data_IF_209120300894
#
_entry.id   IF_209120300894
#
_cell.length_a   1.000
_cell.length_b   1.000
_cell.length_c   1.000
_cell.angle_alpha   90.00
_cell.angle_beta   90.00
_cell.angle_gamma   90.00
#
_symmetry.space_group_name_H-M   'P 1'
#
loop_
_entity.id
_entity.type
_entity.pdbx_description
1 polymer ?
#
# COMPACT_ATOMS: atom_id res chain seq x y z
N UNK A 1 48.83 -28.54 65.11
CA UNK A 1 48.09 -29.50 63.94
C UNK A 1 48.83 -29.13 62.36
N UNK A 2 49.85 -29.89 62.27
CA UNK A 2 50.84 -29.34 60.82
C UNK A 2 49.76 -29.75 59.15
N UNK A 3 48.81 -30.34 59.27
CA UNK A 3 47.61 -30.53 58.28
C UNK A 3 46.67 -29.42 57.81
N UNK A 4 46.99 -28.32 58.38
CA UNK A 4 45.97 -27.05 58.31
C UNK A 4 46.83 -26.04 57.51
N UNK A 5 47.59 -25.90 57.53
CA UNK A 5 48.81 -25.09 56.97
C UNK A 5 49.29 -25.17 55.24
N UNK A 6 48.68 -26.29 54.62
CA UNK A 6 48.98 -26.81 53.49
C UNK A 6 47.88 -26.47 52.49
N UNK A 7 46.37 -26.55 53.00
CA UNK A 7 45.79 -26.46 52.51
C UNK A 7 45.08 -24.90 52.20
N UNK A 8 45.77 -23.88 52.82
CA UNK A 8 44.89 -22.31 52.90
C UNK A 8 45.93 -21.68 51.32
N UNK A 9 46.87 -22.16 51.19
CA UNK A 9 47.78 -21.81 49.87
C UNK A 9 47.16 -22.42 48.70
N UNK A 10 46.42 -23.91 48.36
CA UNK A 10 46.12 -24.99 47.40
C UNK A 10 44.54 -23.88 46.89
N UNK A 11 43.87 -23.48 48.13
CA UNK A 11 42.78 -23.05 47.75
C UNK A 11 42.53 -21.25 47.31
N UNK A 12 43.68 -20.78 47.89
CA UNK A 12 43.91 -19.59 47.22
C UNK A 12 44.26 -19.57 46.01
N UNK A 13 45.09 -20.72 45.37
CA UNK A 13 45.39 -20.96 43.72
C UNK A 13 44.30 -21.11 43.01
N UNK A 14 43.34 -22.22 43.42
CA UNK A 14 42.21 -22.66 43.04
C UNK A 14 41.49 -21.51 42.00
N UNK A 15 41.20 -20.60 43.54
CA UNK A 15 40.19 -19.30 43.41
C UNK A 15 40.29 -18.39 42.36
N UNK A 16 41.79 -18.13 42.52
CA UNK A 16 42.24 -17.29 41.20
C UNK A 16 42.31 -18.17 40.01
N UNK A 17 42.48 -18.56 39.99
CA UNK A 17 42.76 -19.67 38.55
C UNK A 17 41.28 -19.47 38.07
N UNK A 18 40.01 -19.76 38.89
CA UNK A 18 38.70 -19.66 38.66
C UNK A 18 38.39 -18.03 38.34
N UNK A 19 38.69 -17.23 39.42
CA UNK A 19 38.41 -16.29 38.88
C UNK A 19 39.26 -15.56 37.17
N UNK A 20 40.18 -15.97 37.03
CA UNK A 20 40.78 -15.84 35.63
C UNK A 20 40.33 -17.04 34.59
N UNK A 21 39.80 -17.71 34.49
CA UNK A 21 38.72 -18.08 33.93
C UNK A 21 36.83 -17.31 33.26
N UNK A 22 36.88 -17.18 34.44
CA UNK A 22 35.76 -16.06 34.40
C UNK A 22 35.97 -14.79 33.61
N UNK A 23 37.33 -14.48 34.09
CA UNK A 23 37.40 -12.89 33.46
C UNK A 23 38.19 -13.16 31.84
N UNK A 24 38.16 -14.48 31.48
CA UNK A 24 38.36 -14.88 29.94
C UNK A 24 37.28 -14.97 29.59
N UNK A 25 36.37 -15.75 30.03
CA UNK A 25 34.68 -15.94 29.22
C UNK A 25 34.36 -14.38 29.04
N UNK A 26 34.03 -13.96 29.56
CA UNK A 26 33.52 -12.26 30.04
C UNK A 26 34.31 -11.42 28.86
N UNK A 27 35.56 -11.71 28.70
CA UNK A 27 36.83 -11.04 27.83
C UNK A 27 36.07 -11.46 26.45
N UNK A 28 35.63 -12.93 25.89
CA UNK A 28 35.67 -13.68 24.86
C UNK A 28 34.06 -13.01 24.94
N UNK A 29 33.30 -13.24 25.58
CA UNK A 29 31.82 -12.93 25.11
C UNK A 29 31.32 -11.76 24.86
N UNK A 30 32.03 -10.66 25.65
CA UNK A 30 32.19 -9.20 24.81
C UNK A 30 33.13 -8.79 23.69
N UNK A 31 33.98 -9.96 23.39
CA UNK A 31 34.61 -9.51 22.05
C UNK A 31 34.01 -9.85 20.59
N UNK A 32 32.97 -11.28 20.94
CA UNK A 32 32.17 -12.09 20.18
C UNK A 32 30.90 -11.18 19.96
N UNK A 33 30.43 -10.39 21.05
CA UNK A 33 29.29 -9.52 20.76
C UNK A 33 29.63 -8.02 19.90
N UNK A 34 30.68 -8.03 20.33
CA UNK A 34 31.07 -6.44 19.60
C UNK A 34 31.54 -7.21 18.01
N UNK A 35 31.90 -8.40 17.67
CA UNK A 35 32.14 -8.86 16.55
C UNK A 35 31.03 -8.65 15.63
N UNK A 36 29.79 -9.25 16.42
CA UNK A 36 28.35 -9.69 15.99
C UNK A 36 27.89 -7.98 15.36
N UNK A 37 27.50 -7.28 16.34
CA UNK A 37 27.41 -5.93 16.44
C UNK A 37 28.10 -4.96 15.17
N UNK A 38 29.14 -5.22 15.01
CA UNK A 38 30.04 -4.80 13.55
C UNK A 38 29.58 -5.42 12.31
N UNK A 39 28.96 -6.92 12.40
CA UNK A 39 28.68 -7.65 11.01
C UNK A 39 27.16 -6.83 10.78
N UNK A 40 25.95 -7.26 12.08
CA UNK A 40 24.84 -6.65 11.44
C UNK A 40 24.70 -5.27 11.33
N UNK A 41 25.95 -3.92 11.73
CA UNK A 41 25.59 -2.68 11.28
C UNK A 41 26.51 -3.08 10.16
N UNK A 42 27.21 -3.58 9.35
CA UNK A 42 27.73 -3.42 7.99
C UNK A 42 26.62 -3.93 6.97
N UNK A 43 25.76 -5.16 7.69
CA UNK A 43 24.84 -5.32 6.75
C UNK A 43 23.55 -4.70 6.65
N UNK A 44 23.34 -3.74 7.64
CA UNK A 44 22.30 -2.82 7.36
C UNK A 44 22.63 -1.66 6.74
N UNK A 45 24.20 -1.08 6.72
CA UNK A 45 24.70 -0.15 5.93
C UNK A 45 24.51 -0.62 4.45
N UNK A 46 24.95 -1.78 3.68
CA UNK A 46 25.09 -2.74 2.75
C UNK A 46 23.77 -2.31 2.17
N UNK A 47 22.59 -2.69 3.04
CA UNK A 47 21.20 -2.71 2.44
C UNK A 47 20.89 -1.42 2.07
N UNK A 48 21.49 -0.12 3.16
CA UNK A 48 21.03 0.77 3.15
C UNK A 48 21.24 1.85 2.01
N UNK A 49 23.10 1.27 1.20
CA UNK A 49 23.18 1.65 0.30
C UNK A 49 22.46 0.84 -1.04
N UNK A 50 22.23 -0.47 -1.07
CA UNK A 50 21.66 -1.12 -1.94
C UNK A 50 20.40 -0.58 -2.34
N UNK A 51 19.62 0.26 -1.21
CA UNK A 51 18.02 0.44 -1.51
C UNK A 51 18.12 1.93 -1.78
N UNK A 52 19.14 2.91 -1.97
CA UNK A 52 19.14 3.97 -2.43
C UNK A 52 19.44 4.85 -1.46
N UNK A 53 19.47 5.06 -0.33
CA UNK A 53 19.30 5.40 0.79
C UNK A 53 20.39 6.91 0.54
N UNK A 54 21.59 6.87 -0.16
CA UNK A 54 22.20 7.75 -0.27
C UNK A 54 21.95 8.89 -1.38
N UNK A 55 20.80 8.39 -2.08
CA UNK A 55 20.01 9.43 -3.10
C UNK A 55 19.17 9.94 -2.66
N UNK A 56 18.46 9.23 -1.89
CA UNK A 56 16.83 9.78 -1.16
C UNK A 56 17.39 11.04 -0.68
N UNK A 57 18.89 10.44 1.00
CA UNK A 57 18.85 12.13 1.81
C UNK A 57 19.32 13.26 1.02
N UNK A 58 20.30 12.71 -0.07
CA UNK A 58 20.53 13.72 -1.15
C UNK A 58 19.24 14.69 -1.59
N UNK A 59 17.92 14.00 -2.00
CA UNK A 59 16.90 14.79 -2.36
C UNK A 59 16.66 15.15 -0.93
N UNK A 60 16.58 14.60 0.14
CA UNK A 60 16.17 15.46 1.10
C UNK A 60 16.30 17.35 1.79
N UNK A 61 17.97 16.77 2.04
CA UNK A 61 18.98 18.04 1.97
C UNK A 61 18.80 19.09 1.01
N UNK A 62 18.38 18.10 -0.45
CA UNK A 62 18.41 19.41 -2.05
C UNK A 62 17.24 19.90 -1.53
N UNK A 63 15.93 19.51 -0.13
CA UNK A 63 14.26 19.92 -0.55
C UNK A 63 13.46 19.44 -1.61
N UNK A 64 14.03 18.41 -2.25
CA UNK A 64 12.86 18.16 -3.38
C UNK A 64 11.92 17.00 -2.21
N UNK A 65 12.37 16.63 -1.32
CA UNK A 65 11.40 15.71 -0.25
C UNK A 65 11.98 16.24 0.82
N UNK A 66 10.62 17.16 1.07
CA UNK A 66 10.34 17.32 2.87
C UNK A 66 9.51 16.92 3.66
N UNK A 67 9.11 15.64 3.41
CA UNK A 67 8.04 15.54 4.47
C UNK A 67 8.09 13.55 4.78
N UNK A 68 9.23 13.16 4.42
CA UNK A 68 9.77 11.73 4.71
C UNK A 68 10.83 11.51 5.56
N UNK A 69 10.62 10.69 6.46
CA UNK A 69 11.47 10.37 7.60
C UNK A 69 12.04 9.01 7.39
N UNK A 70 13.32 8.51 7.66
CA UNK A 70 14.04 7.78 7.42
C UNK A 70 13.69 6.80 8.69
N UNK A 71 13.37 6.03 8.90
CA UNK A 71 13.14 4.86 9.86
C UNK A 71 14.49 3.78 10.47
N UNK A 72 14.52 3.64 11.46
CA UNK A 72 15.59 2.15 11.55
C UNK A 72 14.71 1.08 11.63
N UNK A 73 15.33 -0.05 11.21
CA UNK A 73 14.11 -1.15 11.61
C UNK A 73 14.23 -2.03 13.03
N UNK A 74 14.36 -1.10 13.49
CA UNK A 74 14.65 -1.23 14.92
C UNK A 74 13.56 -0.38 15.81
N UNK A 75 13.06 1.04 15.03
CA UNK A 75 11.61 2.11 15.47
C UNK A 75 10.78 0.90 15.14
N UNK A 76 10.87 0.56 13.63
CA UNK A 76 9.49 -1.02 13.07
C UNK A 76 8.95 -1.76 14.14
N UNK A 77 10.24 -2.33 14.41
CA UNK A 77 9.98 -3.53 15.19
C UNK A 77 9.25 -3.21 16.44
N UNK A 78 10.19 -2.57 16.95
CA UNK A 78 9.18 -1.77 18.53
C UNK A 78 7.77 -1.51 17.96
N UNK A 79 7.72 -0.72 17.02
CA UNK A 79 6.14 -0.16 16.86
C UNK A 79 5.11 -1.04 16.26
N UNK A 80 5.50 -2.50 15.50
CA UNK A 80 4.84 -3.16 15.32
C UNK A 80 4.74 -4.29 16.33
N UNK A 81 5.52 -4.34 17.25
CA UNK A 81 5.67 -5.44 18.02
C UNK A 81 6.41 -6.61 17.44
N UNK A 82 6.79 -6.40 16.77
CA UNK A 82 8.10 -7.40 15.88
C UNK A 82 7.43 -8.24 14.63
N UNK A 83 6.53 -7.00 14.02
CA UNK A 83 5.84 -7.47 12.90
C UNK A 83 4.25 -8.49 13.30
N UNK A 84 4.28 -8.22 14.70
CA UNK A 84 3.27 -9.83 15.34
C UNK A 84 2.48 -9.71 14.12
N UNK A 85 1.44 -11.00 13.89
CA UNK A 85 0.64 -11.58 13.23
C UNK A 85 -0.93 -10.92 13.92
N UNK A 86 -1.29 -10.36 14.97
CA UNK A 86 -1.85 -9.77 15.55
C UNK A 86 -1.94 -8.37 15.53
N UNK A 87 -0.82 -8.00 14.47
CA UNK A 87 -1.14 -6.26 14.13
C UNK A 87 -1.03 -6.26 12.31
N UNK A 88 -1.63 -7.33 11.90
CA UNK A 88 -1.40 -7.41 10.51
C UNK A 88 -2.60 -6.95 10.24
N UNK A 89 -2.49 -5.73 9.30
CA UNK A 89 -4.01 -5.16 8.63
C UNK A 89 -4.34 -5.70 7.44
N UNK A 90 -3.77 -6.69 6.52
CA UNK A 90 -3.74 -7.12 5.10
C UNK A 90 -2.72 -7.62 4.60
N UNK A 91 -2.93 -8.70 3.48
CA UNK A 91 -1.73 -9.15 3.03
C UNK A 91 -2.61 -9.68 1.23
N UNK A 92 -1.18 -9.10 0.66
CA UNK A 92 -1.66 -9.25 -0.95
C UNK A 92 -0.24 -8.96 -2.14
N UNK A 93 -0.50 -9.57 -3.04
CA UNK A 93 0.44 -9.28 -4.18
C UNK A 93 1.94 -8.65 -3.94
N UNK A 94 1.25 -6.64 -3.28
CA UNK A 94 2.57 -5.99 -3.33
C UNK A 94 2.83 -6.33 -1.48
N UNK A 95 2.56 -7.04 -0.70
CA UNK A 95 3.15 -7.51 0.41
C UNK A 95 2.17 -7.13 1.54
N UNK A 96 2.96 -7.38 2.86
CA UNK A 96 2.02 -7.33 4.14
C UNK A 96 1.71 -5.92 4.97
N UNK A 97 0.28 -5.80 5.26
CA UNK A 97 0.89 -4.11 6.04
C UNK A 97 0.18 -4.56 7.58
N UNK A 98 0.94 -4.11 8.32
CA UNK A 98 1.08 -4.06 9.96
C UNK A 98 0.78 -2.78 10.35
N UNK A 99 -0.31 -2.74 11.47
CA UNK A 99 -0.53 -1.46 12.42
C UNK A 99 0.84 -1.23 13.18
N UNK A 100 1.26 0.27 13.31
CA UNK A 100 2.43 0.57 14.26
C UNK A 100 1.96 1.23 15.28
N UNK A 101 2.40 1.51 16.41
CA UNK A 101 2.30 2.76 17.21
C UNK A 101 3.55 3.33 17.26
N UNK A 102 3.90 3.95 16.96
CA UNK A 102 5.26 4.95 16.97
C UNK A 102 5.50 5.70 18.60
N UNK A 103 6.90 6.24 19.08
CA UNK A 103 6.99 6.30 20.42
C UNK A 103 6.69 7.93 20.80
N UNK A 104 5.81 8.72 19.82
CA UNK A 104 5.36 10.02 20.06
C UNK A 104 3.40 9.48 20.00
N UNK A 105 2.88 8.59 20.08
CA UNK A 105 2.05 7.59 19.94
C UNK A 105 0.87 7.57 18.36
N UNK A 106 1.65 8.02 17.47
CA UNK A 106 1.35 8.27 15.93
C UNK A 106 0.92 6.34 15.85
N UNK A 107 -0.21 6.66 15.38
CA UNK A 107 -0.74 5.37 14.76
C UNK A 107 -0.10 5.30 13.26
N UNK A 108 0.52 4.35 12.90
CA UNK A 108 1.00 4.12 11.36
C UNK A 108 0.68 2.95 10.96
N UNK A 109 0.78 3.05 9.34
CA UNK A 109 0.96 1.76 8.37
C UNK A 109 1.70 1.25 7.68
N UNK A 110 2.51 -0.10 8.28
CA UNK A 110 3.98 -0.19 8.09
C UNK A 110 3.93 -1.31 7.39
N UNK A 111 4.11 -1.04 5.49
CA UNK A 111 4.03 -1.97 4.44
C UNK A 111 5.39 -2.91 4.04
N UNK A 112 5.47 -3.81 4.08
CA UNK A 112 6.34 -4.69 3.81
C UNK A 112 6.39 -5.37 2.86
N UNK A 113 6.66 -4.73 1.91
CA UNK A 113 6.83 -5.43 0.50
C UNK A 113 7.13 -6.45 -0.26
N UNK A 114 6.42 -7.45 -1.30
CA UNK A 114 7.46 -8.63 -1.27
C UNK A 114 8.86 -8.98 -2.04
N UNK A 115 9.49 -9.86 -2.36
CA UNK A 115 10.74 -9.49 -2.77
C UNK A 115 10.89 -9.34 -4.53
N UNK A 116 9.61 -9.44 -5.06
CA UNK A 116 9.29 -10.02 -6.76
C UNK A 116 9.42 -8.16 -7.09
N UNK A 117 9.62 -7.43 -6.14
CA UNK A 117 8.84 -6.30 -6.53
C UNK A 117 10.28 -5.36 -6.97
N UNK A 118 11.55 -5.37 -5.99
CA UNK A 118 12.74 -4.34 -5.88
C UNK A 118 13.11 -4.94 -6.66
N UNK A 119 13.16 -4.57 -8.18
CA UNK A 119 13.97 -4.38 -9.07
C UNK A 119 15.44 -3.18 -9.37
N UNK A 120 14.79 -2.04 -8.65
CA UNK A 120 16.16 -0.94 -8.46
C UNK A 120 16.21 -0.08 -7.53
N UNK A 121 17.36 0.46 -6.89
CA UNK A 121 17.00 1.16 -5.91
C UNK A 121 16.60 2.48 -6.71
N UNK A 122 17.04 2.92 -7.72
CA UNK A 122 16.64 4.47 -8.12
C UNK A 122 15.17 4.19 -8.73
N UNK A 123 14.35 3.38 -9.06
CA UNK A 123 13.39 3.27 -9.12
C UNK A 123 12.35 3.38 -7.87
N UNK A 124 12.74 2.97 -6.45
CA UNK A 124 12.11 3.31 -5.73
C UNK A 124 11.95 4.11 -4.62
N UNK A 125 13.82 4.75 -4.91
CA UNK A 125 13.83 5.93 -4.64
C UNK A 125 12.57 7.12 -5.35
N UNK A 126 12.47 6.74 -6.85
CA UNK A 126 11.65 7.65 -7.41
C UNK A 126 10.35 7.83 -6.77
N UNK A 127 9.47 6.23 -6.47
CA UNK A 127 8.53 6.17 -6.05
C UNK A 127 8.26 7.13 -4.59
N UNK A 128 9.23 6.89 -3.89
CA UNK A 128 9.24 7.78 -2.43
C UNK A 128 9.33 9.32 -2.81
N UNK A 129 9.62 9.59 -3.54
CA UNK A 129 10.11 11.20 -4.38
C UNK A 129 8.48 11.61 -5.03
N UNK A 130 8.00 10.67 -5.74
CA UNK A 130 6.77 11.22 -6.41
C UNK A 130 5.84 10.98 -5.32
N UNK A 131 5.67 10.01 -4.25
CA UNK A 131 4.90 9.99 -2.72
C UNK A 131 5.12 11.20 -2.42
N UNK A 132 5.72 11.63 -1.88
CA UNK A 132 6.83 12.55 -0.84
C UNK A 132 6.39 14.07 -1.68
N UNK A 133 5.43 14.18 -3.18
CA UNK A 133 5.20 15.53 -3.85
C UNK A 133 3.70 15.48 -3.66
N UNK A 134 3.10 14.49 -3.31
CA UNK A 134 1.80 14.15 -3.14
C UNK A 134 1.09 14.44 -2.00
N UNK A 135 -0.06 15.78 -1.74
CA UNK A 135 -0.32 16.18 -0.87
C UNK A 135 -2.08 16.49 -1.00
N UNK A 136 -2.53 15.70 -1.12
CA UNK A 136 -3.92 16.06 -1.23
C UNK A 136 -5.21 14.87 -0.27
N UNK A 137 -6.04 16.00 0.26
CA UNK A 137 -7.31 15.00 1.47
C UNK A 137 -7.28 13.95 1.23
N UNK A 138 -7.68 12.95 -0.30
CA UNK A 138 -8.30 11.64 -0.37
C UNK A 138 -6.96 11.10 -0.75
N UNK A 139 -5.64 11.39 -0.90
CA UNK A 139 -4.55 10.27 -0.74
C UNK A 139 -3.61 9.94 0.13
N UNK A 140 -3.50 8.63 0.48
CA UNK A 140 -2.88 8.67 1.57
C UNK A 140 -1.63 9.16 1.27
N UNK A 141 -0.87 9.71 2.74
CA UNK A 141 -0.05 10.35 3.00
C UNK A 141 1.55 9.15 3.24
N UNK A 142 2.49 9.38 2.37
CA UNK A 142 3.23 8.93 3.24
C UNK A 142 4.56 9.58 4.00
N UNK A 143 4.48 8.63 5.37
CA UNK A 143 5.26 9.32 6.06
C UNK A 143 6.92 9.11 6.49
N UNK A 144 7.03 7.78 6.00
CA UNK A 144 8.40 7.74 5.59
C UNK A 144 9.00 6.04 5.38
N UNK A 145 10.37 5.84 5.30
CA UNK A 145 10.60 4.58 4.88
C UNK A 145 11.75 3.88 5.45
N UNK A 146 11.92 2.38 5.78
CA UNK A 146 13.37 2.10 6.13
C UNK A 146 14.10 1.21 5.12
N UNK A 147 15.21 1.55 5.04
CA UNK A 147 16.11 1.25 4.15
C UNK A 147 17.18 0.27 4.25
N UNK A 148 17.90 0.17 5.99
CA UNK A 148 18.48 -0.94 6.40
C UNK A 148 18.13 -2.48 6.18
N UNK A 149 17.34 -2.70 5.47
CA UNK A 149 16.49 -4.48 5.56
C UNK A 149 16.83 -4.50 4.36
N UNK A 150 16.29 -5.91 3.90
CA UNK A 150 16.98 -6.58 2.76
C UNK A 150 15.80 -5.90 1.71
N UNK A 151 14.45 -5.84 1.69
CA UNK A 151 13.50 -5.50 0.93
C UNK A 151 12.78 -4.56 2.30
N UNK A 152 13.13 -3.16 1.27
CA UNK A 152 12.35 -1.71 1.72
C UNK A 152 11.34 -1.63 2.54
N UNK A 153 11.07 -1.43 3.60
CA UNK A 153 9.77 -0.77 4.35
C UNK A 153 8.79 0.98 3.73
N UNK A 154 8.11 0.80 3.67
CA UNK A 154 7.27 2.06 3.58
C UNK A 154 6.57 2.18 4.37
N UNK A 155 6.56 3.48 5.68
CA UNK A 155 5.16 3.41 6.71
C UNK A 155 4.02 4.66 6.23
N UNK A 156 2.71 4.69 6.28
CA UNK A 156 2.22 5.41 5.84
C UNK A 156 1.14 5.80 6.92
N UNK A 157 0.01 6.95 6.95
CA UNK A 157 -0.75 7.25 7.67
C UNK A 157 -1.61 6.09 7.82
N UNK A 158 -2.05 5.95 9.22
CA UNK A 158 -2.86 4.69 9.15
C UNK A 158 -4.72 5.04 8.79
N UNK A 159 -5.06 4.45 8.37
CA UNK A 159 -6.60 4.54 8.05
C UNK A 159 -7.54 3.23 8.17
N UNK A 160 -8.29 3.94 9.09
CA UNK A 160 -9.01 3.08 10.30
C UNK A 160 -10.52 2.09 10.01
N UNK A 161 -11.38 2.68 9.24
CA UNK A 161 -12.16 1.82 8.71
C UNK A 161 -12.56 0.84 7.34
N UNK A 162 -11.48 0.32 6.99
CA UNK A 162 -10.80 -0.37 6.56
C UNK A 162 -10.92 -0.02 4.79
N UNK A 163 -11.50 -0.82 3.94
CA UNK A 163 -11.53 -0.54 2.14
C UNK A 163 -12.85 -0.21 1.64
N UNK A 164 -13.04 0.18 0.80
CA UNK A 164 -14.25 0.29 0.40
C UNK A 164 -14.69 -0.95 -0.64
N UNK A 165 -14.19 -1.94 -0.83
CA UNK A 165 -14.53 -3.42 -0.96
C UNK A 165 -15.00 -3.98 -0.04
N UNK A 166 -14.32 -3.16 1.26
CA UNK A 166 -15.03 -4.00 2.74
C UNK A 166 -16.63 -3.26 3.40
N UNK A 167 -16.74 -2.36 2.91
CA UNK A 167 -18.30 -1.21 3.09
C UNK A 167 -19.24 -2.08 1.68
N UNK A 168 -19.05 -2.38 0.44
CA UNK A 168 -19.92 -3.04 -0.33
C UNK A 168 -19.99 -3.95 -0.48
N UNK A 169 -18.98 -4.64 -0.78
CA UNK A 169 -19.10 -6.44 -0.59
C UNK A 169 -19.19 -7.11 1.01
N UNK A 170 -18.95 -6.17 1.92
CA UNK A 170 -18.62 -7.17 3.16
C UNK A 170 -19.98 -6.56 4.18
N UNK A 171 -20.00 -6.90 5.59
CA UNK A 171 -21.59 -7.11 6.21
C UNK A 171 -21.92 -5.89 6.19
N UNK A 172 -21.15 -4.64 6.00
CA UNK A 172 -21.29 -3.35 6.19
C UNK A 172 -22.21 -2.92 5.46
N UNK A 173 -22.31 -3.57 4.09
CA UNK A 173 -23.09 -2.69 3.01
C UNK A 173 -24.60 -2.36 3.33
N UNK A 174 -24.94 -2.86 4.34
CA UNK A 174 -26.45 -2.59 4.51
C UNK A 174 -26.63 -0.68 4.93
N UNK A 175 -25.03 -0.46 5.31
CA UNK A 175 -24.88 1.03 6.11
C UNK A 175 -24.36 2.16 4.68
N UNK A 176 -24.11 1.60 3.78
CA UNK A 176 -23.46 2.23 2.63
C UNK A 176 -24.72 2.56 1.61
N UNK A 177 -25.29 3.65 2.28
CA UNK A 177 -26.76 4.33 1.81
C UNK A 177 -26.08 5.56 0.33
N UNK A 178 -26.93 5.64 -0.18
CA UNK A 178 -26.97 6.04 -1.59
C UNK A 178 -26.22 7.15 -1.57
N UNK A 179 -26.55 8.40 -1.04
CA UNK A 179 -25.83 9.88 -0.53
C UNK A 179 -23.95 8.93 -0.46
N UNK A 180 -23.86 8.46 0.64
CA UNK A 180 -22.35 7.95 1.08
C UNK A 180 -21.96 7.47 -0.04
N UNK A 181 -21.85 6.28 -1.26
CA UNK A 181 -21.53 5.76 -2.27
C UNK A 181 -21.51 7.17 -3.39
N UNK A 182 -21.97 8.12 -3.38
CA UNK A 182 -21.65 9.07 -4.28
C UNK A 182 -21.04 10.16 -3.63
N UNK A 183 -21.01 10.23 -2.60
CA UNK A 183 -19.57 10.94 -2.21
C UNK A 183 -18.58 10.36 -2.12
N UNK A 184 -17.90 9.11 -1.83
CA UNK A 184 -17.10 8.15 -2.18
C UNK A 184 -16.46 8.43 -3.51
N UNK A 185 -17.70 8.04 -4.37
CA UNK A 185 -17.54 8.17 -6.38
C UNK A 185 -16.93 9.61 -6.34
N UNK A 186 -17.54 10.78 -5.64
CA UNK A 186 -16.78 12.13 -5.89
C UNK A 186 -15.27 12.60 -5.26
N UNK A 187 -15.28 12.20 -4.20
CA UNK A 187 -13.85 12.02 -3.53
C UNK A 187 -12.91 10.98 -4.01
N UNK A 188 -13.20 9.75 -4.62
CA UNK A 188 -12.21 8.99 -5.50
C UNK A 188 -12.07 9.89 -6.89
N UNK A 189 -12.53 10.13 -7.54
CA UNK A 189 -12.89 11.30 -8.79
C UNK A 189 -12.01 12.19 -8.10
N UNK A 190 -11.90 12.90 -7.27
CA UNK A 190 -11.32 14.13 -6.97
C UNK A 190 -9.90 14.09 -6.80
N UNK A 191 -9.37 12.50 -6.30
CA UNK A 191 -8.03 11.90 -6.19
C UNK A 191 -7.43 11.83 -7.43
N UNK A 192 -8.07 11.22 -8.25
CA UNK A 192 -7.39 10.87 -9.54
C UNK A 192 -7.44 12.39 -10.41
N UNK A 193 -8.25 12.72 -10.04
CA UNK A 193 -8.15 14.34 -10.93
C UNK A 193 -6.41 15.17 -10.75
N UNK A 194 -6.92 15.14 -9.02
CA UNK A 194 -5.33 15.51 -8.33
C UNK A 194 -4.26 14.77 -9.22
N UNK A 195 -3.94 13.66 -9.04
CA UNK A 195 -2.70 12.86 -9.59
C UNK A 195 -2.57 13.16 -10.86
N UNK A 196 -3.71 13.56 -12.04
CA UNK A 196 -3.68 13.78 -13.57
C UNK A 196 -3.21 14.97 -13.52
N UNK A 197 -3.68 16.05 -12.89
CA UNK A 197 -3.53 17.78 -13.46
C UNK A 197 -3.22 18.31 -12.37
N UNK A 198 -3.03 18.65 -11.33
CA UNK A 198 -2.59 19.34 -10.68
C UNK A 198 -1.35 18.51 -9.71
N UNK A 199 -0.26 17.60 -10.35
CA UNK A 199 0.62 17.76 -9.85
C UNK A 199 1.93 18.13 -10.72
N UNK A 200 3.15 18.24 -10.65
CA UNK A 200 4.14 18.81 -11.09
C UNK A 200 4.02 17.91 -12.48
N UNK A 201 4.08 16.76 -12.74
CA UNK A 201 4.15 15.81 -13.53
C UNK A 201 2.82 14.48 -13.17
N UNK A 202 2.08 14.59 -14.39
CA UNK A 202 0.87 13.52 -14.25
C UNK A 202 1.58 12.34 -13.47
N UNK A 203 0.72 12.21 -12.43
CA UNK A 203 1.11 10.30 -12.03
C UNK A 203 -0.11 9.80 -12.39
N UNK A 204 0.30 8.93 -13.16
CA UNK A 204 -0.81 7.73 -13.46
C UNK A 204 -0.52 6.59 -12.26
N UNK A 205 -2.05 6.15 -11.59
CA UNK A 205 -2.15 5.25 -10.04
C UNK A 205 -1.95 4.17 -10.99
N UNK A 206 -2.24 3.65 -11.94
CA UNK A 206 -1.77 2.20 -12.42
C UNK A 206 -3.02 0.76 -12.05
N UNK A 207 -3.76 1.21 -10.83
CA UNK A 207 -4.00 -0.22 -10.07
C UNK A 207 -5.46 0.59 -8.98
N UNK A 208 -6.46 1.29 -9.66
CA UNK A 208 -6.92 1.69 -9.52
C UNK A 208 -8.36 0.54 -8.94
N UNK A 209 -8.68 0.23 -7.77
CA UNK A 209 -9.89 -0.80 -7.51
C UNK A 209 -10.21 -0.76 -5.92
N UNK A 210 -11.34 -1.16 -5.72
CA UNK A 210 -12.05 -1.06 -4.11
C UNK A 210 -11.69 -1.07 -3.33
N UNK A 211 -10.11 -2.03 -3.40
CA UNK A 211 -9.37 -2.34 -2.48
C UNK A 211 -8.39 -1.83 -2.02
N UNK A 212 -8.09 -0.44 -2.94
CA UNK A 212 -7.12 0.54 -2.95
C UNK A 212 -7.28 1.70 -2.62
N UNK A 213 -8.36 1.81 -2.45
CA UNK A 213 -10.10 3.21 -2.00
C UNK A 213 -10.38 2.74 -0.11
N UNK A 214 -9.68 3.01 0.70
CA UNK A 214 -9.45 3.16 2.05
C UNK A 214 -10.81 4.33 2.76
N UNK A 215 -10.90 3.90 3.38
CA UNK A 215 -12.16 4.87 4.33
C UNK A 215 -11.57 5.69 6.26
N UNK A 216 -11.64 6.58 5.97
CA UNK A 216 -11.31 6.95 7.27
C UNK A 216 -12.32 7.26 8.06
N UNK A 217 -12.03 7.54 9.37
CA UNK A 217 -13.12 7.87 10.74
C UNK A 217 -14.73 8.34 10.19
N UNK A 218 -14.85 9.21 9.26
CA UNK A 218 -15.47 9.61 8.65
C UNK A 218 -16.01 9.53 7.58
N UNK A 219 -15.85 8.54 6.83
CA UNK A 219 -16.00 7.56 5.68
C UNK A 219 -15.19 8.79 4.35
N UNK A 220 -14.00 9.69 4.65
CA UNK A 220 -13.40 10.00 3.87
C UNK A 220 -12.75 9.26 3.04
N UNK A 221 -12.24 9.52 1.65
CA UNK A 221 -11.60 8.61 1.00
C UNK A 221 -10.24 8.48 1.09
N UNK A 222 -9.29 7.78 1.12
CA UNK A 222 -7.89 7.90 0.90
C UNK A 222 -7.72 6.74 -0.15
N UNK A 223 -7.31 7.50 -1.47
CA UNK A 223 -6.83 6.54 -2.40
C UNK A 223 -5.02 6.17 -1.95
N UNK A 224 -5.04 4.73 -1.88
CA UNK A 224 -4.02 3.45 -1.64
C UNK A 224 -3.31 3.36 -2.25
N UNK A 225 -2.03 2.38 -2.17
CA UNK A 225 -0.86 1.42 -3.02
C UNK A 225 -0.85 2.32 -4.43
N UNK A 226 0.36 3.07 -4.59
CA UNK A 226 1.17 3.35 -5.30
C UNK A 226 2.68 2.34 -6.31
N UNK A 227 1.85 1.07 -5.93
CA UNK A 227 3.00 0.38 -6.39
C UNK A 227 3.26 0.14 -7.71
N UNK A 228 1.83 0.60 -8.22
CA UNK A 228 1.63 0.13 -9.66
C UNK A 228 2.14 1.65 -10.20
N UNK A 229 1.66 2.74 -9.48
CA UNK A 229 2.18 4.16 -10.34
C UNK A 229 3.40 4.53 -11.18
N UNK A 230 3.23 5.06 -11.77
CA UNK A 230 4.18 5.85 -12.53
C UNK A 230 3.96 7.53 -13.01
N UNK A 231 5.43 8.50 -13.10
CA UNK A 231 5.00 9.36 -13.59
C UNK A 231 4.68 9.13 -15.62
N UNK A 232 3.50 10.07 -16.47
CA UNK A 232 3.44 10.02 -17.28
C UNK A 232 4.88 10.81 -18.03
N UNK A 233 5.72 10.12 -18.69
CA UNK A 233 6.63 10.77 -19.11
C UNK A 233 6.36 11.15 -20.99
N UNK A 234 6.88 12.49 -21.40
CA UNK A 234 6.49 12.99 -22.42
C UNK A 234 7.02 12.51 -23.92
N UNK A 235 8.05 11.68 -23.39
CA UNK A 235 8.90 10.74 -24.67
C UNK A 235 8.36 9.94 -24.85
N UNK A 236 8.27 9.23 -26.03
CA UNK A 236 7.29 8.30 -26.79
C UNK A 236 6.91 7.21 -25.70
N UNK A 237 5.35 6.83 -25.45
CA UNK A 237 4.87 5.93 -24.36
C UNK A 237 5.94 4.97 -24.20
N UNK A 238 6.87 4.59 -23.29
CA UNK A 238 7.22 3.39 -23.13
C UNK A 238 6.30 2.09 -23.02
N UNK A 239 6.40 1.40 -23.91
CA UNK A 239 5.67 -0.20 -24.06
C UNK A 239 6.01 -0.47 -22.29
N UNK A 240 5.26 -1.01 -22.13
CA UNK A 240 5.42 -1.68 -20.15
C UNK A 240 5.79 -3.08 -20.51
N UNK A 241 6.36 -3.87 -20.22
CA UNK A 241 7.29 -5.09 -20.44
C UNK A 241 6.37 -6.33 -19.78
N UNK A 242 5.73 -5.79 -18.46
CA UNK A 242 4.27 -6.76 -17.95
C UNK A 242 3.15 -5.67 -17.07
N UNK A 243 2.11 -6.08 -17.76
CA UNK A 243 0.77 -5.79 -17.04
C UNK A 243 0.50 -5.49 -15.87
N UNK A 244 0.36 -4.49 -15.15
CA UNK A 244 0.28 -4.78 -13.49
C UNK A 244 -1.04 -3.72 -13.84
N UNK A 245 -1.19 -4.50 -12.24
CA UNK A 245 -3.06 -3.97 -11.76
C UNK A 245 -4.08 -5.07 -11.51
N UNK A 246 -4.98 -5.18 -11.20
CA UNK A 246 -5.72 -6.23 -10.83
C UNK A 246 -7.00 -6.74 -12.00
N UNK A 247 -7.32 -8.19 -11.71
CA UNK A 247 -8.34 -8.38 -12.75
C UNK A 247 -9.30 -7.63 -13.04
N UNK A 248 -10.28 -7.58 -14.08
CA UNK A 248 -11.62 -6.72 -13.84
C UNK A 248 -11.82 -5.35 -13.70
N UNK A 249 -10.26 -4.94 -13.26
CA UNK A 249 -10.69 -3.32 -13.59
C UNK A 249 -9.36 -2.96 -14.85
N UNK A 250 -8.93 -3.70 -14.88
CA UNK A 250 -7.43 -3.19 -16.26
C UNK A 250 -8.33 -3.01 -17.53
N UNK A 251 -8.04 -1.66 -17.93
CA UNK A 251 -8.54 -1.48 -19.22
C UNK A 251 -7.83 -2.37 -20.60
N UNK A 252 -9.17 -2.50 -21.27
CA UNK A 252 -8.22 -3.13 -22.57
C UNK A 252 -7.58 -2.58 -23.57
N UNK A 253 -8.07 -0.98 -23.96
CA UNK A 253 -6.58 -0.53 -24.60
C UNK A 253 -5.33 -0.92 -24.39
N UNK A 254 -5.01 -0.48 -21.92
CA UNK A 254 -4.14 -1.21 -21.79
C UNK A 254 -3.70 -2.42 -22.30
N UNK A 255 -4.20 -3.57 -21.91
CA UNK A 255 -3.91 -5.08 -22.07
C UNK A 255 -3.39 -5.49 -23.51
N UNK A 256 -4.23 -4.59 -24.36
CA UNK A 256 -3.61 -4.67 -26.01
C UNK A 256 -2.58 -4.15 -26.13
N UNK A 257 -2.45 -2.27 -26.11
CA UNK A 257 -0.94 -1.61 -26.12
C UNK A 257 0.02 -1.79 -25.43
N UNK A 258 -0.05 -2.13 -24.46
CA UNK A 258 0.85 -1.84 -23.38
C UNK A 258 1.00 -0.48 -22.58
N UNK A 259 0.29 0.33 -23.05
CA UNK A 259 0.30 1.48 -22.78
C UNK A 259 -0.18 2.13 -21.22
N UNK A 260 0.21 2.85 -20.05
CA UNK A 260 -0.89 2.73 -19.47
C UNK A 260 -0.54 4.73 -19.24
N UNK A 261 -1.82 4.88 -19.28
CA UNK A 261 -2.49 6.62 -19.33
C UNK A 261 -3.04 6.73 -18.26
N UNK A 262 -3.57 7.94 -18.64
CA UNK A 262 -4.74 8.86 -17.53
C UNK A 262 -6.07 7.80 -17.62
N UNK A 263 -6.28 7.31 -19.07
CA UNK A 263 -7.28 6.54 -19.51
C UNK A 263 -7.92 5.55 -18.94
N UNK A 264 -6.69 4.47 -18.45
CA UNK A 264 -6.59 3.37 -17.62
C UNK A 264 -7.19 3.78 -16.49
N UNK A 265 -6.71 4.52 -15.83
CA UNK A 265 -7.17 4.97 -14.28
C UNK A 265 -8.65 5.18 -14.76
N UNK A 266 -8.88 6.25 -15.37
CA UNK A 266 -10.68 6.46 -15.81
C UNK A 266 -11.45 5.51 -15.71
N UNK A 267 -10.65 4.01 -16.94
CA UNK A 267 -11.63 2.81 -16.95
C UNK A 267 -11.45 2.31 -15.68
N UNK A 268 -10.84 2.08 -14.83
CA UNK A 268 -10.33 1.66 -13.84
C UNK A 268 -11.40 2.22 -12.63
N UNK A 269 -11.69 3.49 -12.89
CA UNK A 269 -12.37 4.30 -11.60
C UNK A 269 -13.78 3.88 -12.21
N UNK A 270 -14.27 3.67 -13.62
CA UNK A 270 -15.37 3.50 -14.14
C UNK A 270 -16.02 2.09 -13.55
N UNK A 271 -15.30 1.01 -13.56
CA UNK A 271 -15.37 -0.63 -12.55
C UNK A 271 -15.87 -0.40 -11.52
N UNK A 272 -15.07 0.62 -10.75
CA UNK A 272 -15.28 1.07 -8.98
C UNK A 272 -16.99 2.03 -8.73
N UNK A 273 -17.16 2.50 -10.00
CA UNK A 273 -18.48 3.51 -9.90
C UNK A 273 -19.53 2.26 -10.21
N UNK A 274 -19.20 1.17 -10.95
CA UNK A 274 -20.44 -0.03 -10.74
C UNK A 274 -20.49 -0.69 -9.95
N UNK A 275 -19.27 -0.91 -9.07
CA UNK A 275 -19.44 -1.40 -7.68
C UNK A 275 -20.07 -0.69 -6.87
N UNK A 276 -20.13 0.56 -6.91
CA UNK A 276 -20.75 1.60 -6.05
C UNK A 276 -22.27 1.11 -6.03
N UNK A 277 -22.91 0.84 -7.70
CA UNK A 277 -24.23 1.60 -8.32
C UNK A 277 -24.94 -0.21 -8.54
N UNK A 278 -24.22 -0.96 -8.61
CA UNK A 278 -24.87 -2.03 -8.47
C UNK A 278 -24.65 -3.31 -6.96
N UNK A 279 -23.62 -2.51 -6.24
CA UNK A 279 -22.96 -3.58 -4.66
C UNK A 279 -22.69 -4.90 -5.64
N UNK A 280 -21.74 -4.94 -6.83
CA UNK A 280 -21.56 -6.45 -7.34
C UNK A 280 -19.98 -5.84 -7.37
N UNK A 281 -19.36 -7.09 -7.36
CA UNK A 281 -17.79 -7.22 -7.97
C UNK A 281 -17.48 -6.83 -9.06
N UNK A 282 -16.09 -6.51 -9.08
CA UNK A 282 -15.43 -6.28 -10.42
C UNK A 282 -15.82 -7.69 -11.55
N UNK A 283 -15.38 -8.58 -10.87
CA UNK A 283 -15.68 -9.93 -11.81
C UNK A 283 -16.41 -10.76 -10.58
N UNK A 284 -17.74 -11.47 -11.16
CA UNK A 284 -18.55 -12.12 -9.95
C UNK A 284 -19.05 -13.51 -11.05
N UNK A 285 -19.43 -14.75 -9.83
CA UNK A 285 -20.17 -15.74 -10.86
C UNK A 285 -21.53 -15.35 -10.79
N UNK A 286 -22.47 -15.75 -12.06
CA UNK A 286 -23.50 -15.56 -12.25
C UNK A 286 -24.60 -17.01 -11.27
N UNK A 287 -25.44 -16.55 -10.97
CA UNK A 287 -26.18 -17.87 -10.50
C UNK A 287 -26.55 -18.89 -11.40
N UNK A 288 -25.92 -20.12 -10.76
CA UNK A 288 -26.43 -21.49 -11.89
C UNK A 288 -25.28 -22.26 -12.29
N UNK A 289 -24.37 -20.73 -13.54
CA UNK A 289 -23.22 -21.61 -14.35
C UNK A 289 -21.91 -21.86 -13.73
N UNK A 290 -21.42 -21.77 -12.96
CA UNK A 290 -20.02 -21.73 -12.75
C UNK A 290 -18.68 -20.84 -13.36
N UNK A 291 -19.51 -20.04 -14.21
CA UNK A 291 -18.59 -19.01 -15.14
C UNK A 291 -18.37 -17.84 -14.62
N UNK A 292 -17.28 -16.81 -14.54
CA UNK A 292 -17.32 -15.55 -14.27
C UNK A 292 -17.32 -15.23 -15.40
N UNK A 293 -18.07 -13.55 -14.66
CA UNK A 293 -18.58 -12.59 -15.57
C UNK A 293 -17.71 -11.46 -15.14
N UNK A 294 -17.01 -10.44 -16.00
CA UNK A 294 -17.02 -9.00 -15.83
C UNK A 294 -17.86 -8.25 -15.36
N UNK A 295 -17.94 -7.46 -14.95
CA UNK A 295 -19.00 -6.38 -13.98
C UNK A 295 -18.82 -5.46 -15.65
N UNK A 296 -18.13 -5.05 -15.83
CA UNK A 296 -18.13 -4.17 -16.84
C UNK A 296 -18.81 -4.59 -18.25
N UNK A 297 -18.66 -5.95 -18.69
CA UNK A 297 -19.05 -6.36 -19.73
C UNK A 297 -20.51 -6.35 -19.45
N UNK A 298 -20.81 -7.15 -18.42
CA UNK A 298 -22.69 -7.40 -18.30
C UNK A 298 -23.31 -5.83 -18.24
N UNK A 299 -22.62 -4.90 -17.49
CA UNK A 299 -23.27 -3.22 -17.30
C UNK A 299 -23.80 -3.22 -18.67
N UNK A 300 -22.66 -2.83 -19.26
CA UNK A 300 -22.65 -2.39 -20.52
C UNK A 300 -24.03 -2.90 -21.87
N UNK A 301 -24.05 -4.28 -21.33
CA UNK A 301 -24.91 -5.38 -22.34
C UNK A 301 -26.43 -4.40 -21.63
N UNK A 302 -26.42 -4.51 -19.97
CA UNK A 302 -28.14 -3.91 -19.74
C UNK A 302 -27.97 -2.43 -19.94
N UNK A 303 -27.27 -1.83 -20.67
CA UNK A 303 -27.31 -0.16 -20.80
C UNK A 303 -27.98 -0.12 -22.26
N UNK A 304 -27.29 -1.07 -23.31
CA UNK A 304 -28.60 -1.37 -24.12
C UNK A 304 -29.51 -2.03 -23.94
N UNK A 305 -30.14 -2.90 -22.98
CA UNK A 305 -31.32 -3.33 -23.05
C UNK A 305 -31.94 -2.52 -21.59
N UNK A 306 -32.00 -2.56 -20.41
CA UNK A 306 -32.91 -1.73 -18.93
C UNK A 306 -31.63 -1.94 -18.47
N UNK A 307 -30.57 -0.86 -17.92
CA UNK A 307 -29.56 -0.74 -16.91
C UNK A 307 -30.41 -0.58 -15.33
N UNK A 308 -31.71 -0.67 -15.19
CA UNK A 308 -32.44 -0.73 -13.70
C UNK A 308 -31.95 -2.48 -13.46
N UNK A 309 -32.07 -3.23 -14.32
CA UNK A 309 -31.84 -5.06 -14.34
C UNK A 309 -30.54 -5.42 -12.97
N UNK A 310 -29.34 -4.44 -13.52
CA UNK A 310 -28.35 -4.55 -12.68
C UNK A 310 -28.00 -3.78 -11.73
N UNK A 311 -28.81 -2.58 -11.68
CA UNK A 311 -28.64 -1.70 -10.12
C UNK A 311 -28.88 -2.46 -8.71
N UNK A 312 -28.32 -1.88 -7.96
CA UNK A 312 -28.54 -2.35 -6.06
C UNK A 312 -30.35 -1.74 -6.04
N UNK A 313 -30.91 -3.02 -6.10
CA UNK A 313 -32.65 -2.79 -5.73
C UNK A 313 -32.47 -2.15 -4.30
N UNK A 314 -31.41 -2.10 -3.32
CA UNK A 314 -31.74 -1.70 -1.96
C UNK A 314 -31.42 -0.04 -2.35
N UNK A 315 -30.44 0.63 -3.50
CA UNK A 315 -30.21 1.92 -3.50
C UNK A 315 -31.60 2.67 -4.29
N UNK A 316 -32.07 1.94 -5.11
CA UNK A 316 -33.08 2.58 -6.67
C UNK A 316 -33.85 2.52 -5.46
N UNK A 317 -34.91 1.79 -4.47
CA UNK A 317 -35.64 2.05 -3.68
C UNK A 317 -35.95 2.91 -2.54
N UNK A 318 -35.05 3.45 -1.98
CA UNK A 318 -34.61 4.21 -1.23
C UNK A 318 -35.46 5.59 -1.19
N UNK A 319 -35.32 6.22 -2.26
CA UNK A 319 -36.32 7.59 -2.88
C UNK A 319 -36.47 7.97 -4.27
N UNK A 320 -38.07 8.14 -4.38
CA UNK A 320 -38.73 8.39 -5.53
C UNK A 320 -37.48 9.20 -6.57
N UNK A 321 -36.15 10.12 -6.00
CA UNK A 321 -34.99 10.58 -6.85
C UNK A 321 -33.80 9.52 -7.21
N UNK A 322 -34.08 8.71 -6.26
CA UNK A 322 -33.00 7.40 -6.09
C UNK A 322 -32.56 7.19 -7.80
N UNK A 323 -33.89 6.65 -8.49
CA UNK A 323 -33.64 5.78 -10.04
C UNK A 323 -32.72 7.06 -11.04
N UNK A 324 -33.46 8.07 -10.83
CA UNK A 324 -32.83 9.08 -11.96
C UNK A 324 -31.37 9.03 -12.00
N UNK A 325 -31.14 9.39 -10.71
CA UNK A 325 -30.01 9.86 -9.91
C UNK A 325 -29.06 8.63 -10.47
N UNK A 326 -28.83 7.58 -10.01
CA UNK A 326 -28.78 6.12 -10.56
C UNK A 326 -28.18 6.02 -11.60
N UNK A 327 -29.54 6.50 -13.05
CA UNK A 327 -29.16 6.04 -14.08
C UNK A 327 -28.29 7.29 -15.00
N UNK A 328 -28.17 8.73 -14.18
CA UNK A 328 -26.86 9.47 -14.62
C UNK A 328 -25.90 9.01 -14.18
N UNK A 329 -25.52 8.57 -13.12
CA UNK A 329 -24.55 7.81 -12.61
C UNK A 329 -23.82 6.60 -13.65
N UNK A 330 -24.47 5.92 -13.90
CA UNK A 330 -24.90 4.76 -14.96
C UNK A 330 -24.01 5.41 -16.24
N UNK A 331 -24.89 6.09 -17.14
CA UNK A 331 -23.95 7.10 -18.05
C UNK A 331 -22.66 7.55 -17.79
N UNK A 332 -22.58 8.37 -16.57
CA UNK A 332 -20.94 8.41 -16.43
C UNK A 332 -19.97 6.98 -16.10
N UNK A 333 -20.55 6.24 -15.80
CA UNK A 333 -19.73 4.86 -15.67
C UNK A 333 -19.18 3.78 -17.38
N UNK A 334 -20.60 4.58 -18.12
CA UNK A 334 -20.58 3.67 -18.77
C UNK A 334 -19.67 4.56 -19.75
N UNK A 335 -19.25 6.22 -19.98
CA UNK A 335 -18.48 7.05 -20.49
C UNK A 335 -16.88 6.23 -20.16
N UNK A 336 -16.80 6.52 -18.70
CA UNK A 336 -15.48 5.76 -18.52
C UNK A 336 -15.22 4.58 -19.15
N UNK A 337 -15.93 3.69 -19.20
CA UNK A 337 -15.83 1.99 -19.82
C UNK A 337 -15.39 2.03 -21.22
N UNK A 338 -15.03 3.37 -21.65
CA UNK A 338 -14.87 2.96 -23.00
C UNK A 338 -13.87 2.77 -24.02
N UNK A 339 -13.93 1.61 -24.57
CA UNK A 339 -12.91 0.84 -24.96
C UNK A 339 -11.89 1.75 -25.78
N UNK A 340 -12.30 2.82 -26.58
CA UNK A 340 -11.33 3.72 -27.49
C UNK A 340 -11.39 4.69 -26.47
N UNK A 341 -10.22 5.02 -25.86
CA UNK A 341 -9.35 6.24 -25.03
C UNK A 341 -9.86 7.53 -26.20
N UNK A 342 -10.67 7.86 -27.30
CA UNK A 342 -11.59 9.05 -28.01
C UNK A 342 -12.20 9.60 -27.64
N UNK A 343 -13.28 9.23 -26.65
CA UNK A 343 -13.99 9.58 -26.21
C UNK A 343 -14.24 10.40 -24.49
#
# INVERSE_FOLDING_TARGET
DPKNKECVPQVKLVIGICISIIFLIICISTLLIKIQRMKLEKEKQRFYDQNGGHILYQKIISGQVNTVEIFTEEVLKNATNNFDSGQKLGAGGHGIVYKGILRDNNVVAVKRSNFLHVTDAEEFVQEIIMLSQINHRNVVRLIGCCLEVEVPILVYEFISNGTLSYLIHGDSRRYASLKLRLRIAQESAEALAYLHLSTNRPIIHGDVESLNIMLDDSYTVKVTDFGASRWLSNEAVEQIAMVQGTRGYLDPEYLQERKLTEKSDVYSFGVVLLELITGKKAIYRHDGDGDFESLAGSFLRAMEERVENILDTSLAGASMEALPLLQEVAKVGSMCLSAKGKE
#
